data_IF_322563650053
#
_entry.id   IF_322563650053
#
_cell.length_a   1.000
_cell.length_b   1.000
_cell.length_c   1.000
_cell.angle_alpha   90.00
_cell.angle_beta   90.00
_cell.angle_gamma   90.00
#
_symmetry.space_group_name_H-M   'P 1'
#
loop_
_entity.id
_entity.type
_entity.pdbx_description
1 polymer ?
#
# COMPACT_ATOMS: atom_id res chain seq x y z
N UNK A 1 63.35 23.21 -6.91
CA UNK A 1 63.93 21.19 -7.16
C UNK A 1 63.76 20.84 -5.52
N UNK A 2 62.68 20.80 -5.05
CA UNK A 2 62.56 19.23 -5.08
C UNK A 2 62.61 18.65 -3.96
N UNK A 3 61.31 18.56 -2.98
CA UNK A 3 60.32 17.88 -2.38
C UNK A 3 60.60 16.63 -1.26
N UNK A 4 60.44 17.37 -0.38
CA UNK A 4 59.95 16.26 0.73
C UNK A 4 58.96 15.80 0.38
N UNK A 5 59.25 14.26 1.19
CA UNK A 5 57.93 13.32 1.36
C UNK A 5 58.12 12.61 2.52
N UNK A 6 57.32 12.64 3.40
CA UNK A 6 56.93 12.16 4.86
C UNK A 6 56.78 11.25 4.56
N UNK A 7 56.04 9.79 5.71
CA UNK A 7 55.37 8.66 5.68
C UNK A 7 54.30 8.87 6.29
N UNK A 8 53.38 8.45 5.32
CA UNK A 8 51.96 8.12 6.01
C UNK A 8 51.27 6.72 5.66
N UNK A 9 50.96 6.28 7.28
CA UNK A 9 50.27 5.23 7.37
C UNK A 9 49.15 5.06 6.97
N UNK A 10 48.86 3.99 5.67
CA UNK A 10 48.09 3.61 5.04
C UNK A 10 46.73 2.79 6.29
N UNK A 11 46.02 3.40 6.46
CA UNK A 11 44.77 2.50 7.27
C UNK A 11 43.26 2.19 5.69
N UNK A 12 43.79 1.01 6.07
CA UNK A 12 42.62 -0.03 4.98
C UNK A 12 41.37 0.33 5.30
N UNK A 13 40.56 1.55 4.77
CA UNK A 13 39.30 1.97 5.11
C UNK A 13 38.56 0.49 3.78
N UNK A 14 38.07 -0.39 4.99
CA UNK A 14 36.94 -1.33 4.13
C UNK A 14 36.39 -0.38 4.27
N UNK A 15 35.64 0.39 2.94
CA UNK A 15 34.50 0.76 2.48
C UNK A 15 33.43 -0.80 2.25
N UNK A 16 32.88 -0.69 3.05
CA UNK A 16 31.55 -1.40 2.84
C UNK A 16 30.75 -1.03 1.58
N UNK A 17 30.68 -0.93 0.60
CA UNK A 17 30.32 -0.69 -0.28
C UNK A 17 29.40 -1.77 -0.58
N UNK A 18 28.06 -1.84 -0.23
CA UNK A 18 26.42 -2.06 -0.29
C UNK A 18 26.71 -2.32 -1.80
N UNK A 19 27.43 -3.26 -2.12
CA UNK A 19 26.61 -3.61 -3.91
C UNK A 19 25.09 -3.50 -3.74
N UNK A 20 24.53 -2.56 -4.61
CA UNK A 20 23.40 -2.77 -5.37
C UNK A 20 23.26 -3.39 -6.28
N UNK A 21 23.25 -4.74 -5.94
CA UNK A 21 21.99 -5.48 -6.64
C UNK A 21 20.60 -4.23 -6.44
N UNK A 22 20.25 -3.93 -7.31
CA UNK A 22 19.18 -2.93 -7.52
C UNK A 22 17.67 -4.17 -7.49
N UNK A 23 17.56 -3.84 -6.10
CA UNK A 23 15.89 -4.57 -5.67
C UNK A 23 15.50 -3.49 -6.72
N UNK A 24 14.83 -4.30 -7.12
CA UNK A 24 13.14 -3.93 -8.14
C UNK A 24 12.48 -3.13 -7.25
N UNK A 25 12.52 -1.72 -7.60
CA UNK A 25 11.44 -0.80 -6.25
C UNK A 25 10.02 -1.43 -6.91
N UNK A 26 9.92 -1.67 -5.35
CA UNK A 26 8.49 -1.97 -5.38
C UNK A 26 7.29 -0.87 -6.47
N UNK A 27 6.42 -1.16 -6.99
CA UNK A 27 5.50 -0.79 -7.83
C UNK A 27 4.70 0.27 -7.38
N UNK A 28 3.95 0.04 -6.18
CA UNK A 28 3.36 0.84 -4.95
C UNK A 28 4.29 1.99 -4.70
N UNK A 29 5.97 1.81 -4.33
CA UNK A 29 6.90 2.20 -3.80
C UNK A 29 6.98 3.32 -4.80
N UNK A 30 6.79 3.14 -6.11
CA UNK A 30 7.43 4.00 -7.67
C UNK A 30 6.03 5.00 -7.37
N UNK A 31 5.24 4.38 -7.55
CA UNK A 31 3.80 5.32 -7.55
C UNK A 31 3.42 6.30 -6.22
N UNK A 32 4.40 6.47 -5.07
CA UNK A 32 3.83 6.95 -4.21
C UNK A 32 4.87 8.20 -3.91
N UNK A 33 6.31 7.46 -4.87
CA UNK A 33 7.29 8.95 -5.09
C UNK A 33 6.80 9.62 -6.04
N UNK A 34 6.54 8.60 -7.33
CA UNK A 34 5.54 9.91 -8.29
C UNK A 34 4.26 10.99 -8.04
N UNK A 35 3.74 9.93 -7.21
CA UNK A 35 2.69 11.22 -5.91
C UNK A 35 3.31 12.01 -5.65
N UNK A 36 4.41 12.39 -4.70
CA UNK A 36 4.78 12.60 -3.99
C UNK A 36 5.35 14.04 -4.85
N UNK A 37 6.12 13.70 -5.89
CA UNK A 37 6.91 14.69 -6.74
C UNK A 37 6.05 15.39 -7.62
N UNK A 38 4.55 14.72 -7.31
CA UNK A 38 3.48 15.64 -8.33
C UNK A 38 3.14 17.40 -7.63
N UNK A 39 3.53 16.87 -6.32
CA UNK A 39 3.22 18.04 -5.33
C UNK A 39 3.93 18.56 -5.36
N UNK A 40 5.75 18.13 -4.94
CA UNK A 40 6.56 18.89 -4.95
C UNK A 40 7.00 19.96 -5.96
N UNK A 41 6.33 19.07 -7.45
CA UNK A 41 6.97 19.96 -8.66
C UNK A 41 5.36 20.85 -9.43
N UNK A 42 4.65 20.95 -8.43
CA UNK A 42 3.58 21.15 -9.19
C UNK A 42 2.66 20.58 -10.13
N UNK A 43 3.05 19.19 -10.79
CA UNK A 43 2.59 18.59 -11.79
C UNK A 43 1.85 17.60 -11.58
N UNK A 44 -0.01 18.75 -12.01
CA UNK A 44 -1.07 18.01 -12.03
C UNK A 44 -1.14 16.81 -12.91
N UNK A 45 -0.42 16.73 -14.49
CA UNK A 45 -0.68 15.80 -15.05
C UNK A 45 0.04 14.46 -14.52
N UNK A 46 1.25 14.68 -14.06
CA UNK A 46 1.66 13.42 -13.16
C UNK A 46 1.01 12.53 -12.46
N UNK A 47 0.13 13.60 -11.36
CA UNK A 47 -0.72 13.00 -10.21
C UNK A 47 -1.88 12.47 -11.30
N UNK A 48 -2.65 12.87 -12.44
CA UNK A 48 -3.84 12.90 -12.87
C UNK A 48 -3.56 11.18 -13.51
N UNK A 49 -2.94 11.00 -14.42
CA UNK A 49 -1.93 9.89 -15.26
C UNK A 49 -1.92 8.94 -14.32
N UNK A 50 -1.58 9.06 -12.72
CA UNK A 50 -1.64 8.06 -11.42
C UNK A 50 -2.68 7.48 -10.93
N UNK A 51 -3.97 8.45 -11.70
CA UNK A 51 -5.21 8.12 -10.86
C UNK A 51 -6.58 6.91 -11.67
N UNK A 52 -7.48 6.33 -11.42
CA UNK A 52 -8.40 5.89 -11.75
C UNK A 52 -9.03 6.69 -12.69
N UNK A 53 -8.62 8.10 -12.64
CA UNK A 53 -9.77 9.04 -13.89
C UNK A 53 -9.35 8.95 -15.01
N UNK A 54 -7.59 8.60 -14.91
CA UNK A 54 -6.73 8.91 -16.21
C UNK A 54 -6.98 7.73 -17.02
N UNK A 55 -7.42 6.56 -17.20
CA UNK A 55 -7.80 4.95 -17.81
C UNK A 55 -9.13 5.08 -18.64
N UNK A 56 -8.28 4.48 -20.03
CA UNK A 56 -9.62 4.30 -20.82
C UNK A 56 -10.83 3.48 -20.78
N UNK A 57 -11.83 3.54 -21.50
CA UNK A 57 -12.77 2.31 -21.16
C UNK A 57 -12.81 1.16 -21.12
N UNK A 58 -11.76 1.28 -22.18
CA UNK A 58 -11.26 -0.32 -22.18
C UNK A 58 -10.80 -0.91 -21.36
N UNK A 59 -9.83 0.25 -20.35
CA UNK A 59 -8.84 -0.68 -19.65
C UNK A 59 -9.63 -0.51 -18.27
N UNK A 60 -10.52 0.20 -18.03
CA UNK A 60 -11.64 -0.10 -16.75
C UNK A 60 -12.60 -0.78 -17.08
N UNK A 61 -12.65 -1.32 -17.95
CA UNK A 61 -13.87 -2.70 -18.04
C UNK A 61 -12.72 -3.95 -17.81
N UNK A 62 -11.84 -4.34 -18.84
CA UNK A 62 -10.79 -5.02 -18.38
C UNK A 62 -10.34 -4.98 -17.23
N UNK A 63 -9.84 -4.09 -16.36
CA UNK A 63 -9.52 -4.15 -15.20
C UNK A 63 -11.03 -4.68 -13.75
N UNK A 64 -12.61 -4.05 -14.02
CA UNK A 64 -12.84 -4.62 -13.58
C UNK A 64 -13.38 -6.17 -13.60
N UNK A 65 -13.66 -6.42 -14.82
CA UNK A 65 -13.46 -7.64 -15.22
C UNK A 65 -12.71 -8.22 -14.52
N UNK A 66 -11.63 -8.47 -14.62
CA UNK A 66 -10.43 -9.53 -14.15
C UNK A 66 -10.45 -8.75 -12.56
N UNK A 67 -11.30 -8.33 -12.02
CA UNK A 67 -11.00 -7.58 -10.33
C UNK A 67 -10.99 -9.69 -10.00
N UNK A 68 -9.70 -9.65 -9.50
CA UNK A 68 -10.03 -10.90 -8.01
C UNK A 68 -9.91 -9.91 -6.20
N UNK A 69 -11.28 -9.14 -6.37
CA UNK A 69 -11.33 -8.39 -4.97
C UNK A 69 -12.81 -8.60 -5.09
N UNK A 70 -13.25 -9.80 -3.50
CA UNK A 70 -14.49 -10.31 -3.43
C UNK A 70 -15.02 -8.75 -3.02
N UNK A 71 -15.12 -7.86 -1.99
CA UNK A 71 -15.66 -6.91 -1.69
C UNK A 71 -16.26 -5.77 -2.85
N UNK A 72 -14.60 -5.90 -4.33
CA UNK A 72 -15.38 -4.87 -5.11
C UNK A 72 -16.46 -5.58 -5.89
N UNK A 73 -16.55 -6.43 -6.37
CA UNK A 73 -17.59 -7.54 -6.96
C UNK A 73 -18.86 -7.66 -6.31
N UNK A 74 -19.32 -7.67 -5.00
CA UNK A 74 -20.14 -7.71 -4.17
C UNK A 74 -20.38 -5.92 -4.17
N UNK A 75 -19.83 -4.92 -4.14
CA UNK A 75 -20.38 -4.07 -4.50
C UNK A 75 -20.34 -3.93 -5.70
N UNK A 76 -20.29 -4.24 -6.52
CA UNK A 76 -21.22 -4.17 -7.80
C UNK A 76 -22.37 -4.57 -8.69
N UNK A 77 -22.20 -5.91 -7.42
CA UNK A 77 -23.13 -6.65 -7.26
C UNK A 77 -24.54 -6.23 -6.56
N UNK A 78 -24.50 -5.45 -5.48
CA UNK A 78 -25.90 -4.63 -4.38
C UNK A 78 -26.35 -3.76 -4.88
N UNK A 79 -25.50 -3.05 -6.29
CA UNK A 79 -25.69 -1.80 -7.27
C UNK A 79 -26.76 -2.57 -8.37
N UNK A 80 -26.76 -4.29 -8.27
CA UNK A 80 -27.62 -4.54 -9.46
C UNK A 80 -29.25 -4.53 -9.03
N UNK A 81 -29.71 -3.62 -10.48
CA UNK A 81 -31.48 -3.56 -9.89
C UNK A 81 -32.40 -4.57 -10.16
N UNK A 82 -31.70 -5.59 -11.26
CA UNK A 82 -33.01 -6.85 -11.91
C UNK A 82 -32.87 -8.30 -10.77
N UNK A 83 -33.74 -8.84 -10.40
CA UNK A 83 -33.56 -9.87 -9.88
C UNK A 83 -32.45 -11.04 -10.67
N UNK A 84 -32.00 -11.73 -9.82
CA UNK A 84 -31.10 -12.63 -10.39
C UNK A 84 -31.76 -13.83 -11.10
N UNK A 85 -31.36 -14.12 -12.46
CA UNK A 85 -32.67 -15.16 -12.71
C UNK A 85 -32.22 -16.83 -11.75
N UNK A 86 -32.88 -17.44 -11.82
CA UNK A 86 -33.03 -19.16 -10.77
C UNK A 86 -31.46 -19.44 -11.35
N UNK A 87 -31.39 -19.76 -12.17
CA UNK A 87 -29.67 -20.39 -12.71
C UNK A 87 -28.87 -20.04 -12.07
N UNK A 88 -29.01 -18.55 -11.90
CA UNK A 88 -27.81 -17.74 -11.76
C UNK A 88 -27.37 -18.43 -9.86
N UNK A 89 -27.21 -19.59 -9.56
CA UNK A 89 -26.85 -19.94 -8.17
C UNK A 89 -25.64 -19.77 -7.16
N UNK A 90 -24.61 -19.58 -8.13
CA UNK A 90 -23.18 -19.20 -7.69
C UNK A 90 -22.94 -17.76 -7.93
N UNK A 91 -21.75 -17.40 -6.64
CA UNK A 91 -21.40 -15.84 -6.71
C UNK A 91 -20.87 -15.35 -8.53
N UNK A 92 -20.12 -16.66 -8.79
CA UNK A 92 -19.60 -16.22 -10.19
C UNK A 92 -20.82 -15.72 -11.23
N UNK A 93 -21.37 -16.22 -11.40
CA UNK A 93 -22.99 -16.11 -12.19
C UNK A 93 -23.16 -14.92 -11.50
N UNK A 94 -23.92 -14.42 -10.82
CA UNK A 94 -24.06 -13.62 -10.31
C UNK A 94 -23.32 -12.09 -10.88
N UNK A 95 -22.05 -12.47 -10.47
CA UNK A 95 -20.98 -11.59 -10.79
C UNK A 95 -20.84 -11.30 -12.23
N UNK A 96 -20.86 -12.28 -13.58
CA UNK A 96 -21.12 -11.72 -14.70
C UNK A 96 -21.90 -10.78 -14.77
N UNK A 97 -23.53 -11.25 -14.45
CA UNK A 97 -24.75 -10.92 -14.85
C UNK A 97 -24.67 -9.42 -14.49
N UNK A 98 -24.34 -9.27 -13.02
CA UNK A 98 -24.07 -7.85 -12.69
C UNK A 98 -23.21 -6.76 -13.22
N UNK A 99 -21.75 -7.51 -13.55
CA UNK A 99 -20.75 -6.97 -14.34
C UNK A 99 -21.11 -6.58 -15.75
N UNK A 100 -22.27 -7.13 -16.54
CA UNK A 100 -22.76 -6.97 -17.53
C UNK A 100 -23.57 -5.65 -17.73
N UNK A 101 -24.50 -5.48 -16.87
CA UNK A 101 -25.45 -4.69 -16.74
C UNK A 101 -24.59 -3.12 -16.14
N UNK A 102 -23.72 -3.65 -15.21
CA UNK A 102 -23.35 -2.23 -14.46
C UNK A 102 -22.04 -1.71 -14.43
N UNK A 103 -21.10 -2.18 -15.57
CA UNK A 103 -19.51 -1.79 -15.08
C UNK A 103 -20.00 -0.50 -15.88
N UNK A 104 -20.55 -0.36 -17.24
CA UNK A 104 -20.52 1.23 -17.96
C UNK A 104 -20.89 1.99 -17.06
N UNK A 105 -22.12 2.32 -16.50
CA UNK A 105 -22.47 2.92 -15.21
C UNK A 105 -21.44 3.42 -14.34
N UNK A 106 -20.80 2.52 -14.05
CA UNK A 106 -19.70 2.84 -13.10
C UNK A 106 -18.67 3.93 -14.15
N UNK A 107 -18.37 3.22 -15.10
CA UNK A 107 -17.32 3.97 -16.22
C UNK A 107 -17.79 5.41 -16.46
N UNK A 108 -19.42 5.56 -16.80
CA UNK A 108 -19.58 6.85 -16.92
C UNK A 108 -19.69 7.67 -15.74
N UNK A 109 -20.10 7.17 -14.13
CA UNK A 109 -20.18 7.99 -13.52
C UNK A 109 -18.78 8.44 -13.30
N UNK A 110 -17.58 7.63 -13.61
CA UNK A 110 -16.02 8.34 -13.47
C UNK A 110 -15.12 9.32 -14.40
N UNK A 111 -16.40 8.79 -15.51
CA UNK A 111 -16.10 10.05 -16.52
C UNK A 111 -16.39 11.17 -16.72
N UNK A 112 -17.24 11.29 -15.92
CA UNK A 112 -18.07 12.76 -15.87
C UNK A 112 -17.15 14.01 -14.54
N UNK A 113 -15.98 13.34 -14.11
CA UNK A 113 -15.07 14.09 -13.78
C UNK A 113 -14.08 14.65 -14.27
N UNK A 114 -14.40 15.82 -14.54
CA UNK A 114 -13.10 16.50 -15.63
C UNK A 114 -11.72 16.64 -15.00
N UNK A 115 -10.78 16.35 -15.68
CA UNK A 115 -9.33 17.33 -15.35
C UNK A 115 -9.84 18.58 -13.91
N UNK A 116 -10.06 19.54 -14.64
CA UNK A 116 -9.98 20.84 -13.24
C UNK A 116 -10.64 20.14 -12.07
N UNK A 117 -11.74 19.76 -12.47
CA UNK A 117 -12.13 19.25 -11.13
C UNK A 117 -11.34 18.31 -10.34
N UNK A 118 -10.77 17.33 -10.78
CA UNK A 118 -9.96 16.48 -10.44
C UNK A 118 -8.93 17.19 -9.55
N UNK A 119 -8.36 17.78 -10.25
CA UNK A 119 -7.27 19.20 -9.79
C UNK A 119 -7.74 19.52 -8.79
N UNK A 120 -8.63 20.60 -8.86
CA UNK A 120 -9.50 20.93 -7.07
C UNK A 120 -9.81 20.22 -6.55
N UNK A 121 -10.37 18.89 -6.45
CA UNK A 121 -10.26 18.32 -5.27
C UNK A 121 -9.05 17.10 -4.72
N UNK A 122 -8.29 16.58 -5.40
CA UNK A 122 -6.99 15.97 -5.06
C UNK A 122 -6.01 16.62 -5.26
N UNK A 123 -5.36 17.53 -5.82
CA UNK A 123 -4.33 18.32 -5.81
C UNK A 123 -3.98 19.60 -4.51
N UNK A 124 -4.99 20.72 -5.28
CA UNK A 124 -5.48 22.03 -4.58
C UNK A 124 -5.79 21.93 -3.31
N UNK A 125 -6.16 20.44 -2.14
CA UNK A 125 -6.25 20.31 -0.92
C UNK A 125 -4.86 20.60 -0.39
N UNK A 126 -4.05 19.55 -0.85
CA UNK A 126 -2.78 18.99 -0.21
C UNK A 126 -1.71 20.49 -0.45
N UNK A 127 -2.29 20.92 -1.50
CA UNK A 127 -1.02 22.68 -2.00
C UNK A 127 -1.51 23.38 -0.91
N UNK A 128 -2.94 23.56 -0.85
CA UNK A 128 -3.43 24.74 0.62
C UNK A 128 -2.88 24.21 1.82
N UNK A 129 -3.31 23.16 2.29
CA UNK A 129 -2.80 22.68 3.48
C UNK A 129 -1.12 23.18 3.75
N UNK A 130 -0.89 22.29 2.86
CA UNK A 130 1.16 23.03 2.91
C UNK A 130 1.51 24.35 3.00
N UNK A 131 0.55 25.12 2.09
CA UNK A 131 0.91 26.52 2.30
C UNK A 131 0.38 26.91 3.87
N UNK A 132 -0.62 26.78 4.66
CA UNK A 132 -1.27 27.05 5.71
C UNK A 132 -0.01 26.90 7.00
N UNK A 133 0.84 25.55 6.82
CA UNK A 133 2.26 25.56 7.32
C UNK A 133 3.51 25.69 6.79
N UNK A 134 3.56 26.88 5.73
CA UNK A 134 4.45 27.77 5.26
C UNK A 134 5.49 26.95 4.67
N UNK A 135 4.72 25.50 4.22
CA UNK A 135 5.69 24.30 3.13
C UNK A 135 6.30 25.21 2.01
N UNK A 136 7.51 25.04 1.72
CA UNK A 136 8.31 25.28 0.30
C UNK A 136 8.51 24.11 -0.26
N UNK A 137 7.17 23.34 -0.84
CA UNK A 137 7.83 22.12 -2.07
C UNK A 137 8.69 21.62 -1.92
N UNK A 138 9.66 22.81 -2.43
CA UNK A 138 10.71 22.48 -3.39
C UNK A 138 12.08 22.14 -2.68
N UNK A 139 12.02 22.17 -1.27
CA UNK A 139 12.98 21.87 -0.29
C UNK A 139 12.23 20.59 1.40
N UNK A 140 11.32 20.11 0.35
CA UNK A 140 10.41 18.64 1.50
C UNK A 140 11.50 17.46 1.13
N UNK A 141 11.45 16.80 1.84
CA UNK A 141 12.46 15.81 1.79
C UNK A 141 11.57 14.13 2.39
N UNK A 142 11.33 13.27 1.04
CA UNK A 142 10.36 11.95 1.39
C UNK A 142 11.41 11.51 2.74
N UNK A 143 10.42 10.84 3.22
CA UNK A 143 11.61 9.88 4.51
C UNK A 143 11.14 8.62 4.11
N UNK A 144 9.35 8.49 4.16
CA UNK A 144 9.41 6.93 3.74
C UNK A 144 7.66 7.25 2.75
N UNK A 145 7.90 5.41 2.18
CA UNK A 145 6.28 5.54 1.24
C UNK A 145 6.48 4.06 2.34
N UNK A 146 4.73 4.33 2.87
CA UNK A 146 4.49 2.87 3.85
C UNK A 146 3.06 2.18 3.40
N UNK A 147 2.53 0.94 3.14
CA UNK A 147 1.02 0.93 2.95
C UNK A 147 0.74 1.01 4.86
N UNK A 148 -0.33 1.49 4.90
CA UNK A 148 -1.29 1.37 6.22
C UNK A 148 -1.82 0.51 6.38
N UNK A 149 -2.09 -0.07 7.61
CA UNK A 149 -2.44 -0.89 7.80
C UNK A 149 -3.07 -1.02 9.04
N UNK A 150 -4.31 -0.15 9.25
CA UNK A 150 -5.27 -0.15 10.84
C UNK A 150 -5.63 -1.69 11.40
N UNK A 151 -5.34 -1.82 12.67
CA UNK A 151 -5.13 -3.03 13.10
C UNK A 151 -6.30 -2.59 14.78
N UNK A 152 -7.37 -3.11 14.68
CA UNK A 152 -8.68 -2.69 15.61
C UNK A 152 -8.39 -3.87 16.19
N UNK A 153 -9.36 -4.15 17.72
CA UNK A 153 -9.58 -5.34 18.11
C UNK A 153 -11.03 -5.73 18.19
N UNK A 154 -11.32 -6.78 18.29
CA UNK A 154 -13.35 -6.84 18.17
C UNK A 154 -13.61 -8.52 18.14
N UNK A 155 -14.23 -8.72 18.63
CA UNK A 155 -14.85 -10.11 18.93
C UNK A 155 -14.06 -11.28 19.57
N UNK A 156 -12.82 -10.73 20.43
CA UNK A 156 -11.91 -11.69 20.66
C UNK A 156 -10.47 -11.85 19.77
N UNK A 157 -10.36 -10.85 18.80
CA UNK A 157 -9.49 -11.16 17.75
C UNK A 157 -8.95 -9.59 16.93
N UNK A 158 -7.82 -9.96 16.38
CA UNK A 158 -6.99 -8.51 15.52
C UNK A 158 -7.89 -8.66 14.60
N UNK A 159 -8.39 -7.70 13.91
CA UNK A 159 -9.30 -6.72 13.09
C UNK A 159 -8.19 -6.06 12.16
N UNK A 160 -7.96 -6.40 10.85
CA UNK A 160 -6.93 -5.82 9.86
C UNK A 160 -7.57 -5.58 8.80
N UNK A 161 -6.98 -4.14 8.06
CA UNK A 161 -7.91 -4.09 6.84
C UNK A 161 -7.27 -5.24 6.19
N UNK A 162 -8.08 -5.69 5.00
CA UNK A 162 -7.86 -6.36 3.72
C UNK A 162 -8.74 -6.72 2.89
N UNK A 163 -8.56 -6.90 1.78
CA UNK A 163 -9.56 -7.46 0.83
C UNK A 163 -10.06 -8.49 0.51
N UNK A 164 -10.84 -9.31 0.52
CA UNK A 164 -11.20 -10.79 0.80
C UNK A 164 -10.78 -11.38 -0.93
N UNK A 165 -10.60 -12.67 -0.99
CA UNK A 165 -10.72 -13.04 -2.36
C UNK A 165 -11.78 -13.84 -2.66
N UNK A 166 -12.33 -14.38 -3.66
CA UNK A 166 -12.59 -14.60 -4.64
C UNK A 166 -13.62 -16.16 -3.86
N UNK A 167 -12.70 -17.11 -3.47
CA UNK A 167 -12.92 -18.22 -2.98
C UNK A 167 -14.48 -18.65 -2.17
N UNK A 168 -14.94 -17.75 -1.97
CA UNK A 168 -16.61 -18.12 -1.15
C UNK A 168 -15.97 -18.43 0.04
N UNK A 169 -15.06 -17.80 0.94
CA UNK A 169 -14.52 -18.40 1.93
C UNK A 169 -13.62 -19.16 2.25
N UNK A 170 -12.93 -19.46 1.50
CA UNK A 170 -12.36 -20.54 1.74
C UNK A 170 -10.96 -20.17 2.46
N UNK A 171 -10.75 -18.86 1.73
CA UNK A 171 -9.63 -18.20 2.54
C UNK A 171 -9.97 -18.09 3.63
N UNK A 172 -9.30 -17.68 4.87
CA UNK A 172 -9.56 -16.84 6.02
C UNK A 172 -9.34 -15.44 5.74
N UNK A 173 -10.52 -14.86 6.21
CA UNK A 173 -10.75 -13.44 6.34
C UNK A 173 -9.82 -12.94 6.75
N UNK A 174 -8.92 -13.75 7.60
CA UNK A 174 -7.77 -13.69 8.68
C UNK A 174 -6.41 -13.68 8.00
N UNK A 175 -6.56 -13.92 6.63
CA UNK A 175 -5.14 -14.43 5.69
C UNK A 175 -4.50 -12.67 5.57
N UNK A 176 -4.21 -12.13 5.78
CA UNK A 176 -2.90 -11.20 4.98
C UNK A 176 -1.78 -11.69 4.21
N UNK A 177 -1.97 -11.08 3.00
CA UNK A 177 -1.25 -10.50 1.81
C UNK A 177 -0.07 -9.36 1.60
N UNK A 178 1.24 -9.80 2.09
CA UNK A 178 2.22 -9.11 2.69
C UNK A 178 3.08 -8.91 1.33
N UNK A 179 3.72 -8.08 0.35
CA UNK A 179 4.76 -7.88 -0.62
C UNK A 179 5.91 -8.40 0.10
N UNK A 180 7.36 -8.90 -0.64
CA UNK A 180 8.27 -8.11 -0.17
C UNK A 180 9.02 -7.04 -0.79
N UNK A 181 10.10 -6.65 -0.17
CA UNK A 181 10.56 -5.37 -0.36
C UNK A 181 9.35 -4.32 -0.70
N UNK A 182 8.31 -4.08 0.15
CA UNK A 182 7.44 -2.95 0.46
C UNK A 182 7.44 -3.00 1.88
N UNK A 183 7.38 -1.38 2.26
CA UNK A 183 7.30 -1.17 3.98
C UNK A 183 5.41 -0.98 4.16
N UNK A 184 5.12 -1.68 5.28
CA UNK A 184 3.99 -1.67 5.85
C UNK A 184 3.88 -0.89 7.40
N UNK A 185 3.02 -0.43 7.60
CA UNK A 185 2.75 0.57 8.70
C UNK A 185 1.39 -0.36 9.56
N UNK A 186 1.47 -1.40 10.45
CA UNK A 186 0.46 -1.71 11.14
C UNK A 186 0.31 -0.48 12.17
N UNK A 187 -0.68 0.02 12.21
CA UNK A 187 -1.83 0.63 13.47
C UNK A 187 -2.44 0.72 14.28
N UNK A 188 -1.72 0.65 15.13
CA UNK A 188 -2.99 -0.19 16.39
C UNK A 188 -3.56 0.67 17.00
N UNK A 189 -4.83 0.64 17.27
CA UNK A 189 -5.41 1.82 17.72
C UNK A 189 -5.85 1.60 19.52
N UNK A 190 -6.60 2.11 20.04
CA UNK A 190 -6.83 2.27 21.37
C UNK A 190 -7.25 0.89 22.28
N UNK A 191 -7.99 0.13 21.16
CA UNK A 191 -8.84 -0.99 21.20
C UNK A 191 -7.90 -2.38 21.72
N UNK A 192 -6.66 -2.09 20.92
CA UNK A 192 -5.70 -3.07 20.78
C UNK A 192 -4.76 -2.94 21.79
N UNK A 193 -4.90 -1.67 23.25
CA UNK A 193 -3.84 -1.65 24.58
C UNK A 193 -4.33 -2.82 25.34
N UNK A 194 -3.33 -3.58 25.34
CA UNK A 194 -3.10 -4.43 26.69
C UNK A 194 -3.28 -5.60 25.57
N UNK A 195 -3.23 -5.80 24.12
CA UNK A 195 -3.05 -7.08 23.55
C UNK A 195 -2.00 -6.97 22.53
N UNK A 196 -1.18 -8.01 23.06
CA UNK A 196 0.50 -7.88 22.37
C UNK A 196 0.35 -8.37 20.59
N UNK A 197 0.31 -7.40 19.71
CA UNK A 197 0.60 -7.99 18.35
C UNK A 197 1.89 -8.75 18.24
N UNK A 198 1.85 -10.16 17.67
CA UNK A 198 3.28 -10.42 17.44
C UNK A 198 3.52 -11.54 15.97
N UNK A 199 3.96 -11.49 15.22
CA UNK A 199 4.44 -12.28 14.48
C UNK A 199 5.65 -13.12 14.57
N UNK A 200 5.34 -14.33 14.07
CA UNK A 200 5.64 -15.72 14.45
C UNK A 200 5.64 -16.83 13.02
N UNK A 201 7.20 -17.32 12.99
CA UNK A 201 7.36 -19.19 12.42
C UNK A 201 6.11 -19.36 12.64
N UNK A 202 5.51 -19.94 13.88
CA UNK A 202 4.19 -20.51 14.19
C UNK A 202 3.26 -19.65 14.35
N UNK A 203 1.98 -20.53 14.23
CA UNK A 203 1.00 -19.65 15.07
C UNK A 203 0.79 -20.53 16.56
N UNK A 204 0.71 -18.61 17.46
CA UNK A 204 0.11 -18.92 18.90
C UNK A 204 1.64 -19.51 19.49
N UNK A 205 3.10 -19.62 19.14
CA UNK A 205 4.33 -19.67 19.80
C UNK A 205 5.28 -18.38 19.77
N UNK A 206 5.21 -17.99 21.33
CA UNK A 206 5.52 -16.93 21.48
C UNK A 206 7.50 -16.91 21.66
N UNK A 207 7.90 -18.37 21.67
CA UNK A 207 9.14 -18.12 21.74
C UNK A 207 10.02 -18.63 20.38
N UNK A 208 8.88 -18.70 19.20
CA UNK A 208 8.90 -18.58 17.72
C UNK A 208 9.03 -17.74 17.25
N UNK A 209 9.25 -16.30 17.93
CA UNK A 209 8.84 -14.69 17.27
C UNK A 209 9.44 -14.21 16.04
N UNK A 210 9.39 -14.05 14.88
CA UNK A 210 10.09 -13.56 13.50
C UNK A 210 10.68 -11.98 13.86
N UNK A 211 11.76 -12.25 14.03
CA UNK A 211 12.24 -10.74 14.19
C UNK A 211 12.98 -9.99 12.90
N UNK A 212 13.18 -10.73 11.99
CA UNK A 212 14.00 -10.05 10.86
C UNK A 212 13.05 -8.93 10.11
N UNK A 213 13.17 -7.59 9.91
CA UNK A 213 12.38 -7.10 9.05
C UNK A 213 11.14 -6.25 9.93
N UNK A 214 11.69 -6.26 10.94
CA UNK A 214 10.12 -5.83 12.05
C UNK A 214 10.00 -5.21 13.32
N UNK A 215 10.03 -3.97 13.21
CA UNK A 215 10.14 -2.69 13.88
C UNK A 215 8.73 -3.13 15.15
N UNK A 216 8.81 -3.27 16.74
CA UNK A 216 7.87 -2.97 17.58
C UNK A 216 7.07 -4.49 17.96
N UNK A 217 7.88 -6.36 17.14
CA UNK A 217 7.19 -7.15 17.48
C UNK A 217 6.55 -7.15 18.75
N UNK A 218 5.62 -7.59 19.35
CA UNK A 218 5.16 -7.70 20.61
C UNK A 218 4.33 -7.12 21.26
N UNK A 219 4.34 -5.23 20.42
CA UNK A 219 3.67 -4.12 21.60
C UNK A 219 1.97 -4.80 20.84
N UNK A 220 1.54 -4.12 22.08
CA UNK A 220 0.48 -3.21 22.48
C UNK A 220 -0.27 -2.43 22.28
N UNK A 221 0.66 -1.35 21.65
CA UNK A 221 0.42 0.16 21.71
C UNK A 221 1.91 0.66 20.75
N UNK A 222 1.60 1.83 19.92
CA UNK A 222 2.18 2.39 18.89
C UNK A 222 2.24 1.72 17.56
N UNK A 223 2.96 2.20 16.56
CA UNK A 223 2.95 1.54 15.14
C UNK A 223 4.21 -0.05 15.25
N UNK A 224 3.86 -0.59 14.62
CA UNK A 224 4.81 -1.82 14.26
C UNK A 224 5.23 -1.64 12.93
N UNK A 225 6.66 -1.54 12.29
CA UNK A 225 6.69 -1.29 11.19
C UNK A 225 7.76 -2.90 10.20
N UNK A 226 7.05 -3.55 8.93
CA UNK A 226 7.20 -4.43 8.89
C UNK A 226 7.73 -4.07 6.95
N UNK A 227 8.61 -5.05 6.89
CA UNK A 227 9.81 -4.87 5.78
C UNK A 227 10.05 -5.77 5.63
N UNK A 228 9.55 -7.19 4.92
CA UNK A 228 10.33 -8.26 4.36
C UNK A 228 11.25 -8.26 2.96
N UNK A 229 11.92 -9.09 3.31
CA UNK A 229 12.73 -9.39 2.12
C UNK A 229 12.79 -10.64 1.34
N UNK A 230 13.97 -10.81 0.82
CA UNK A 230 13.63 -12.58 -0.31
C UNK A 230 14.34 -13.52 0.54
N UNK A 231 14.47 -13.25 1.78
CA UNK A 231 14.81 -14.49 2.94
C UNK A 231 13.81 -14.40 3.80
N UNK A 232 12.47 -13.67 3.83
CA UNK A 232 11.73 -14.01 4.41
C UNK A 232 10.65 -15.23 3.66
N UNK A 233 10.15 -16.24 4.91
CA UNK A 233 9.32 -17.25 4.91
C UNK A 233 8.31 -17.09 4.19
N UNK A 234 8.03 -17.68 3.23
CA UNK A 234 6.56 -17.09 2.39
C UNK A 234 5.06 -17.28 3.05
N UNK A 235 5.63 -18.19 4.60
CA UNK A 235 4.07 -18.05 5.15
C UNK A 235 5.06 -17.72 6.87
N UNK A 236 3.88 -16.96 7.71
CA UNK A 236 4.36 -16.57 9.01
C UNK A 236 2.78 -16.21 9.14
N UNK A 237 3.01 -15.92 10.43
CA UNK A 237 1.61 -16.01 11.59
C UNK A 237 1.52 -14.31 12.24
N UNK A 238 0.18 -13.92 12.48
CA UNK A 238 0.46 -12.92 13.12
C UNK A 238 -0.82 -13.63 14.47
N UNK A 239 -0.43 -13.35 15.99
CA UNK A 239 -0.89 -13.83 16.68
C UNK A 239 -1.15 -12.76 18.01
N UNK A 240 -1.94 -13.11 19.24
CA UNK A 240 -1.84 -12.55 20.35
C UNK A 240 -1.58 -13.38 21.05
N UNK A 241 -0.09 -13.68 21.94
CA UNK A 241 0.43 -14.50 22.92
C UNK A 241 -0.96 -14.74 23.99
N UNK A 242 -1.38 -13.69 24.18
CA UNK A 242 -2.62 -14.19 25.39
C UNK A 242 -3.69 -14.60 25.26
N UNK A 243 -3.85 -14.51 23.73
CA UNK A 243 -5.18 -15.24 23.50
C UNK A 243 -5.19 -16.05 22.03
N UNK A 244 -5.61 -17.68 22.49
CA UNK A 244 -5.85 -18.63 21.36
C UNK A 244 -6.82 -17.71 20.44
N UNK A 245 -6.67 -18.26 19.23
CA UNK A 245 -7.52 -17.37 18.09
C UNK A 245 -7.89 -16.36 17.80
N UNK A 246 -7.05 -15.49 18.33
CA UNK A 246 -7.06 -13.96 18.39
C UNK A 246 -6.23 -13.39 17.05
N UNK A 247 -5.75 -14.21 16.22
CA UNK A 247 -3.83 -14.18 15.10
C UNK A 247 -4.77 -15.15 13.77
N UNK A 248 -4.38 -14.77 12.94
CA UNK A 248 -4.44 -15.22 11.74
C UNK A 248 -3.12 -15.56 10.99
N UNK A 249 -2.72 -16.04 9.79
CA UNK A 249 -1.99 -16.29 9.06
C UNK A 249 -1.60 -14.67 8.20
N UNK A 250 -0.32 -14.78 8.03
CA UNK A 250 0.05 -13.76 6.87
C UNK A 250 1.01 -14.57 5.70
N UNK A 251 0.84 -14.44 4.45
CA UNK A 251 1.65 -15.02 2.75
C UNK A 251 2.14 -13.72 3.01
N UNK A 252 3.80 -14.21 2.84
CA UNK A 252 4.17 -13.25 2.39
C UNK A 252 4.81 -13.41 0.91
N UNK A 253 4.31 -12.88 -0.39
CA UNK A 253 4.77 -13.21 -1.35
C UNK A 253 5.61 -11.72 -2.11
N UNK A 254 6.14 -12.37 -3.55
CA UNK A 254 6.54 -11.14 -4.45
C UNK A 254 5.52 -10.76 -5.30
N UNK A 255 5.53 -9.43 -5.61
CA UNK A 255 4.88 -8.42 -5.69
C UNK A 255 4.35 -8.36 -7.40
N UNK A 256 4.75 -9.92 -8.22
CA UNK A 256 4.17 -10.25 -9.75
C UNK A 256 3.88 -11.15 -9.33
N UNK A 257 3.48 -11.88 -7.78
CA UNK A 257 2.65 -13.31 -7.46
C UNK A 257 1.13 -13.03 -7.80
N UNK A 258 0.70 -13.67 -8.90
CA UNK A 258 -0.63 -13.50 -9.68
C UNK A 258 -1.68 -14.79 -8.26
N UNK A 259 -1.05 -15.08 -7.53
CA UNK A 259 -2.54 -16.44 -6.78
C UNK A 259 -2.58 -15.74 -5.28
N UNK A 260 -3.15 -14.37 -5.30
CA UNK A 260 -3.70 -13.57 -4.11
C UNK A 260 -4.90 -12.08 -5.32
N UNK A 261 -5.63 -12.00 -3.58
CA UNK A 261 -6.60 -10.93 -3.91
C UNK A 261 -5.81 -9.37 -4.38
N UNK A 262 -6.53 -8.99 -5.48
CA UNK A 262 -5.94 -7.52 -5.63
C UNK A 262 -6.67 -6.13 -4.53
N UNK A 263 -5.39 -6.45 -3.04
CA UNK A 263 -5.89 -5.70 -2.30
C UNK A 263 -5.81 -4.11 -3.02
N UNK A 264 -7.08 -3.29 -2.11
CA UNK A 264 -6.74 -1.83 -1.51
C UNK A 264 -5.73 -1.36 -0.72
N UNK A 265 -4.63 -0.70 -1.28
CA UNK A 265 -3.81 -0.35 -0.14
C UNK A 265 -3.85 0.93 -0.20
N UNK A 266 -4.16 1.34 1.36
CA UNK A 266 -3.76 2.80 1.67
C UNK A 266 -2.15 3.09 1.70
N UNK A 267 -1.60 3.95 0.77
CA UNK A 267 -0.40 4.57 0.96
C UNK A 267 0.10 6.00 1.58
N UNK A 268 0.81 5.52 3.11
CA UNK A 268 0.79 6.64 3.50
C UNK A 268 2.43 7.61 2.98
N UNK A 269 2.73 8.52 3.02
CA UNK A 269 4.00 9.62 2.66
C UNK A 269 4.06 10.43 3.42
N UNK A 270 5.10 9.45 4.05
CA UNK A 270 5.80 10.68 5.39
C UNK A 270 7.00 11.57 4.63
N UNK A 271 6.98 12.98 4.98
CA UNK A 271 8.25 13.98 4.51
C UNK A 271 8.23 14.71 5.66
N UNK A 272 9.62 15.33 5.44
CA UNK A 272 10.31 16.06 6.36
C UNK A 272 10.48 17.94 5.88
N UNK A 273 10.01 18.94 6.96
CA UNK A 273 10.24 20.31 6.32
C UNK A 273 10.39 21.26 7.75
N UNK A 274 11.66 22.39 7.53
CA UNK A 274 12.10 23.35 8.35
C UNK A 274 13.15 22.57 9.08
N UNK A 275 13.78 23.82 10.05
CA UNK A 275 14.79 23.64 10.77
C UNK A 275 14.10 24.29 12.47
N UNK A 276 14.03 23.57 13.02
CA UNK A 276 14.47 22.30 13.03
C UNK A 276 13.45 21.39 11.86
N UNK A 277 13.62 20.25 12.05
CA UNK A 277 12.86 19.49 10.51
C UNK A 277 11.41 19.12 11.87
N UNK A 278 10.51 18.91 10.76
CA UNK A 278 8.79 18.14 11.57
C UNK A 278 8.36 17.25 10.35
N UNK A 279 8.23 16.17 10.78
CA UNK A 279 7.53 15.70 10.07
C UNK A 279 5.96 15.74 9.53
N UNK A 280 5.86 15.53 8.38
CA UNK A 280 4.13 15.41 7.72
C UNK A 280 3.87 14.37 7.22
N UNK A 281 2.23 14.31 6.82
CA UNK A 281 2.01 12.92 6.67
C UNK A 281 0.69 13.11 5.18
N UNK A 282 0.53 12.46 4.22
CA UNK A 282 -0.24 12.65 3.38
C UNK A 282 -0.75 10.79 2.69
N UNK A 283 -2.19 10.80 2.84
CA UNK A 283 -2.60 9.52 2.54
C UNK A 283 -2.89 9.38 1.72
N UNK A 284 -2.59 8.73 0.55
CA UNK A 284 -3.73 7.96 -0.86
C UNK A 284 -4.09 7.05 -0.60
N UNK A 285 -5.73 6.96 -0.28
CA UNK A 285 -6.06 5.88 -0.02
C UNK A 285 -6.75 5.01 -1.26
N UNK A 286 -6.40 3.86 -0.96
CA UNK A 286 -7.40 3.00 -1.93
C UNK A 286 -6.24 2.36 -3.10
N UNK A 287 -5.10 2.94 -3.07
CA UNK A 287 -4.54 2.11 -4.49
C UNK A 287 -5.12 0.53 -4.81
N UNK A 288 -5.08 0.15 -6.16
CA UNK A 288 -5.12 -0.95 -6.69
C UNK A 288 -3.90 -1.35 -7.76
N UNK A 289 -3.95 -2.44 -7.66
CA UNK A 289 -3.50 -2.90 -8.85
C UNK A 289 -3.98 -2.92 -10.40
N UNK A 290 -3.30 -1.66 -10.95
CA UNK A 290 -4.31 -2.12 -12.60
C UNK A 290 -4.14 -3.11 -13.12
N UNK A 291 -4.69 -3.68 -13.72
CA UNK A 291 -4.74 -4.30 -14.19
C UNK A 291 -5.08 -4.33 -15.87
N UNK A 292 -4.31 -4.83 -16.83
CA UNK A 292 -4.23 -4.20 -17.82
C UNK A 292 -4.28 -5.02 -19.45
N UNK A 293 -4.98 -5.23 -20.68
CA UNK A 293 -4.93 -6.53 -21.27
C UNK A 293 -3.42 -6.37 -21.87
N UNK A 294 -3.06 -7.66 -22.28
CA UNK A 294 -2.06 -7.60 -22.89
C UNK A 294 -1.52 -7.03 -24.16
N UNK A 295 -0.68 -5.75 -24.44
CA UNK A 295 -0.70 -5.44 -25.36
C UNK A 295 0.39 -5.98 -26.30
N UNK A 296 -0.55 -6.72 -27.44
CA UNK A 296 -0.19 -7.62 -28.21
C UNK A 296 1.05 -8.60 -27.54
N UNK A 297 0.47 -10.37 -27.67
CA UNK A 297 1.05 -11.10 -27.22
C UNK A 297 2.98 -11.14 -27.77
N UNK A 298 3.09 -10.77 -28.71
CA UNK A 298 4.36 -10.58 -29.15
C UNK A 298 5.01 -9.40 -28.67
N UNK A 299 4.45 -8.42 -27.60
CA UNK A 299 5.10 -7.51 -27.05
C UNK A 299 5.35 -8.15 -25.19
N UNK A 300 6.23 -7.70 -24.99
CA UNK A 300 6.01 -7.56 -23.17
C UNK A 300 5.16 -7.23 -22.56
N UNK A 301 4.26 -7.79 -22.08
CA UNK A 301 2.83 -7.24 -20.94
C UNK A 301 3.57 -6.04 -20.13
N UNK A 302 2.80 -4.84 -20.89
CA UNK A 302 2.98 -3.61 -19.53
C UNK A 302 2.48 -4.05 -18.68
N UNK A 303 3.83 -3.88 -17.60
CA UNK A 303 3.35 -4.53 -16.12
C UNK A 303 2.69 -3.83 -15.40
N UNK A 304 1.36 -4.13 -14.62
CA UNK A 304 0.46 -4.07 -13.95
C UNK A 304 1.05 -3.05 -12.73
N UNK A 305 0.53 -1.35 -12.79
CA UNK A 305 1.01 -0.42 -12.32
C UNK A 305 -0.53 -0.16 -11.33
N UNK A 306 0.26 0.03 -10.13
CA UNK A 306 -0.70 0.85 -9.29
C UNK A 306 -1.04 2.33 -9.80
N UNK A 307 -2.54 2.53 -9.37
CA UNK A 307 -3.12 3.35 -9.69
C UNK A 307 -3.58 3.94 -8.51
N UNK A 308 -4.25 5.09 -7.99
CA UNK A 308 -4.96 5.58 -7.03
C UNK A 308 -6.21 5.99 -7.41
N UNK A 309 -6.97 5.15 -6.33
CA UNK A 309 -8.75 5.13 -6.80
C UNK A 309 -9.53 6.61 -6.50
N UNK A 310 -8.80 6.47 -4.50
CA UNK A 310 -9.56 7.87 -4.02
C UNK A 310 -8.70 9.05 -4.03
N UNK A 311 -9.39 10.12 -3.69
CA UNK A 311 -8.52 11.61 -3.64
C UNK A 311 -7.34 11.25 -2.44
N UNK A 312 -6.42 12.06 -2.60
CA UNK A 312 -5.24 12.30 -1.70
C UNK A 312 -5.82 13.06 -0.33
N UNK A 313 -5.29 12.79 0.93
CA UNK A 313 -5.66 13.73 1.96
C UNK A 313 -4.58 13.61 3.03
N UNK A 314 -4.50 15.25 3.20
CA UNK A 314 -3.43 15.41 4.16
C UNK A 314 -3.83 15.06 5.25
N UNK A 315 -3.20 14.49 5.93
CA UNK A 315 -3.05 13.87 7.61
C UNK A 315 -2.24 15.74 8.72
N UNK A 316 -1.31 15.98 7.38
CA UNK A 316 -0.14 17.05 8.10
C UNK A 316 0.55 17.22 9.66
N UNK A 317 0.76 17.98 10.25
CA UNK A 317 2.28 17.58 11.40
C UNK A 317 1.56 16.37 12.20
N UNK A 318 2.84 15.69 12.23
CA UNK A 318 2.78 14.28 13.07
C UNK A 318 4.10 14.50 13.74
N UNK A 319 4.37 13.69 14.95
CA UNK A 319 4.99 13.48 15.24
C UNK A 319 6.05 12.59 14.44
N UNK A 320 7.34 12.34 14.53
CA UNK A 320 8.17 11.18 13.92
C UNK A 320 7.84 9.86 13.87
N UNK A 321 7.21 9.24 12.94
CA UNK A 321 6.99 7.75 13.14
C UNK A 321 7.90 7.22 13.81
N UNK A 322 7.78 6.74 14.75
CA UNK A 322 8.92 5.18 15.51
C UNK A 322 9.63 4.51 14.05
N UNK A 323 11.13 4.53 13.61
CA UNK A 323 11.59 3.58 13.26
C UNK A 323 12.00 4.78 11.50
N UNK A 324 11.79 5.84 11.39
CA UNK A 324 11.99 6.52 10.50
C UNK A 324 12.79 7.67 11.16
N UNK A 325 13.61 8.18 10.39
CA UNK A 325 14.86 9.36 10.84
C UNK A 325 14.50 10.24 10.09
N UNK A 326 14.67 11.57 10.45
CA UNK A 326 14.82 12.87 9.70
C UNK A 326 16.36 12.62 8.72
N UNK A 327 16.50 13.31 7.32
CA UNK A 327 17.31 13.21 6.59
C UNK A 327 18.30 14.40 7.62
N UNK A 328 19.22 13.58 7.12
CA UNK A 328 20.25 14.80 7.52
C UNK A 328 21.15 15.80 6.90
#
# INVERSE_FOLDING_TARGET
MNRMFFKVSTTLIIAFTFSTLSAQVHPKEALGRKIFDSFRTNNFKSLYDSSIFSISEENFKFLLQNIRNQSLRNDLISIHSLPFPQDASNAEQRWELAFKHNWRNEWRHLSRFTPERIHEEAMLPILKKAREYEIQWKTVQLIAIEILLPVSWQNGRFVIQGDPDLDDNASSSRTLYLDRNLNYRLRLDNKTYSKAFMIGTDSEDSDLEYKIGILGNGTGQGDILVRFDRNTPDQLHYFCPDLKGAGGEIRVLDFHHTNRPNQRHDLLLTFAYGSPPEAYQILVPQVLTNLRPPSNPKQYPLPDLPIFCERPRWIGLVRLPRGLQYPY
#
